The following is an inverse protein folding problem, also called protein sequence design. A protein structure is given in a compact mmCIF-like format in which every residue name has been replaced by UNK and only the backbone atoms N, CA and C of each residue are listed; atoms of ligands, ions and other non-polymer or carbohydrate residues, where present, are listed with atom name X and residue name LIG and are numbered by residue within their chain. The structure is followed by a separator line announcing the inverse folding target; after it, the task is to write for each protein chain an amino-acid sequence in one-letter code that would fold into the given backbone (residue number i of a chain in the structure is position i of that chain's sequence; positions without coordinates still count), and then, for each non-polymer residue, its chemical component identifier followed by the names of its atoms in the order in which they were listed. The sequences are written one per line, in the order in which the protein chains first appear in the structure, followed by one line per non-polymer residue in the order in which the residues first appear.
data_IF_596857514082
#
_entry.id   IF_596857514082
#
_cell.length_a   1.000
_cell.length_b   1.000
_cell.length_c   1.000
_cell.angle_alpha   90.00
_cell.angle_beta   90.00
_cell.angle_gamma   90.00
#
_symmetry.space_group_name_H-M   'P 1'
#
loop_
_entity.id
_entity.type
_entity.pdbx_description
1 polymer ?
#
# COMPACT_ATOMS: atom_id res chain seq x y z
N UNK A 1 20.10 -10.54 -22.42
CA UNK A 1 20.19 -9.27 -23.36
C UNK A 1 18.96 -8.21 -23.03
N UNK A 2 19.47 -6.97 -22.26
CA UNK A 2 18.63 -6.03 -21.96
C UNK A 2 17.78 -5.34 -24.06
N UNK A 3 16.79 -5.87 -23.55
CA UNK A 3 16.45 -4.84 -24.72
C UNK A 3 16.20 -3.67 -25.12
N UNK A 4 16.83 -2.84 -25.65
CA UNK A 4 16.78 -1.15 -25.12
C UNK A 4 15.38 -1.09 -25.92
N UNK A 5 14.56 -0.20 -25.51
CA UNK A 5 13.46 0.40 -25.52
C UNK A 5 14.11 1.25 -26.86
N UNK A 6 12.79 1.13 -27.59
CA UNK A 6 12.74 1.86 -29.62
C UNK A 6 12.03 3.22 -29.04
N UNK A 7 11.48 4.01 -30.55
CA UNK A 7 11.20 5.48 -30.30
C UNK A 7 9.74 5.30 -30.18
N UNK A 8 9.32 3.73 -30.83
CA UNK A 8 7.78 3.65 -31.10
C UNK A 8 7.50 3.17 -29.74
N UNK A 9 8.32 2.64 -28.81
CA UNK A 9 7.99 1.87 -27.59
C UNK A 9 8.12 2.83 -26.12
N UNK A 10 8.51 4.11 -26.92
CA UNK A 10 8.26 5.99 -26.15
C UNK A 10 7.11 6.21 -26.68
N UNK A 11 6.53 6.08 -27.73
CA UNK A 11 5.64 6.59 -27.72
C UNK A 11 4.50 6.19 -27.37
N UNK A 12 4.68 4.81 -27.43
CA UNK A 12 3.13 3.91 -26.69
C UNK A 12 3.56 4.15 -25.24
N UNK A 13 4.38 4.25 -24.61
CA UNK A 13 4.28 4.48 -23.13
C UNK A 13 3.95 5.77 -22.57
N UNK A 14 3.96 6.68 -23.65
CA UNK A 14 3.45 8.28 -23.08
C UNK A 14 2.01 8.27 -23.08
N UNK A 15 1.36 7.22 -24.19
CA UNK A 15 -0.32 6.98 -24.33
C UNK A 15 -0.35 6.54 -23.71
N UNK A 16 0.07 5.33 -23.02
CA UNK A 16 -0.61 4.46 -21.83
C UNK A 16 -0.61 4.96 -20.35
N UNK A 17 0.56 5.79 -20.57
CA UNK A 17 0.82 6.83 -19.40
C UNK A 17 -0.44 7.91 -18.90
N UNK A 18 -0.97 8.17 -20.20
CA UNK A 18 -2.58 8.68 -20.01
C UNK A 18 -3.74 8.30 -19.80
N UNK A 19 -3.71 6.98 -19.77
CA UNK A 19 -5.08 6.06 -19.28
C UNK A 19 -4.83 5.93 -17.54
N UNK A 20 -3.86 6.42 -16.91
CA UNK A 20 -3.46 6.22 -15.29
C UNK A 20 -4.50 7.64 -14.86
N UNK A 21 -5.29 7.41 -14.35
CA UNK A 21 -5.93 8.32 -13.27
C UNK A 21 -4.74 8.66 -12.41
N UNK A 22 -4.96 10.05 -11.40
CA UNK A 22 -4.18 10.97 -10.71
C UNK A 22 -4.40 10.41 -9.03
N UNK A 23 -5.81 9.76 -9.21
CA UNK A 23 -6.07 9.09 -7.55
C UNK A 23 -7.19 7.85 -8.10
N UNK A 24 -6.80 6.74 -6.97
CA UNK A 24 -7.50 5.95 -7.06
C UNK A 24 -7.99 5.45 -5.56
N UNK A 25 -9.48 4.92 -5.64
CA UNK A 25 -10.07 4.55 -4.55
C UNK A 25 -9.84 2.96 -4.19
N UNK A 26 -8.97 2.37 -3.00
CA UNK A 26 -9.16 1.33 -2.75
C UNK A 26 -9.34 0.86 -1.10
N UNK A 27 -10.48 0.15 -0.69
CA UNK A 27 -10.66 -0.77 0.58
C UNK A 27 -9.73 -1.59 0.96
N UNK A 28 -9.38 -1.71 2.01
CA UNK A 28 -8.24 -2.09 2.20
C UNK A 28 -9.02 -2.90 3.67
N UNK A 29 -8.54 -4.37 3.50
CA UNK A 29 -9.15 -4.84 5.28
C UNK A 29 -7.44 -5.83 5.16
N UNK A 30 -7.89 -6.46 6.50
CA UNK A 30 -7.15 -7.95 6.63
C UNK A 30 -8.60 -9.09 7.05
N UNK A 31 -7.37 -10.21 5.93
CA UNK A 31 -7.38 -11.41 6.22
C UNK A 31 -7.96 -12.22 6.97
N UNK A 32 -8.59 -13.17 7.27
CA UNK A 32 -8.76 -14.29 8.46
C UNK A 32 -7.24 -14.96 8.87
N UNK A 33 -6.98 -15.38 7.63
CA UNK A 33 -5.55 -16.05 7.58
C UNK A 33 -4.09 -14.56 8.08
N UNK A 34 -4.46 -13.41 8.16
CA UNK A 34 -3.55 -13.15 8.83
C UNK A 34 -2.84 -11.65 8.09
N UNK A 35 -3.22 -11.78 6.69
CA UNK A 35 -2.62 -11.24 5.07
C UNK A 35 -3.84 -9.72 5.09
N UNK A 36 -3.64 -9.20 4.04
CA UNK A 36 -4.15 -8.12 3.37
C UNK A 36 -4.86 -8.27 2.05
N UNK A 37 -5.93 -8.09 2.21
CA UNK A 37 -6.99 -8.12 0.78
C UNK A 37 -7.56 -6.06 0.74
N UNK A 38 -7.11 -6.02 -0.56
CA UNK A 38 -7.65 -4.73 -1.28
C UNK A 38 -8.78 -5.06 -2.77
N UNK A 39 -9.85 -4.32 -2.40
CA UNK A 39 -10.65 -4.00 -3.92
C UNK A 39 -10.65 -2.46 -4.17
N UNK A 40 -10.13 -2.33 -5.71
CA UNK A 40 -10.17 -0.98 -6.02
C UNK A 40 -11.12 -0.67 -6.49
N UNK A 41 -11.90 0.24 -6.15
CA UNK A 41 -12.94 0.47 -5.99
C UNK A 41 -12.84 1.67 -7.49
N UNK A 42 -12.24 2.11 -8.23
CA UNK A 42 -12.02 3.02 -8.89
C UNK A 42 -11.90 1.96 -10.20
N UNK A 43 -11.78 0.64 -10.12
CA UNK A 43 -11.63 -0.22 -11.16
C UNK A 43 -12.58 -1.75 -10.82
N UNK A 44 -13.87 -1.45 -10.99
CA UNK A 44 -14.88 -2.44 -10.34
C UNK A 44 -14.69 -3.76 -10.99
N UNK A 45 -14.75 -4.93 -9.62
CA UNK A 45 -13.97 -6.39 -9.68
C UNK A 45 -12.55 -6.38 -9.74
N UNK A 46 -11.75 -5.92 -9.65
CA UNK A 46 -10.61 -5.63 -9.36
C UNK A 46 -10.43 -5.78 -7.15
N UNK A 47 -9.80 -7.25 -7.37
CA UNK A 47 -9.58 -7.40 -6.06
C UNK A 47 -8.60 -8.50 -6.02
N UNK A 48 -7.46 -8.24 -5.20
CA UNK A 48 -6.41 -8.40 -4.66
C UNK A 48 -6.12 -8.73 -3.21
N UNK A 49 -5.14 -9.74 -3.02
CA UNK A 49 -4.54 -9.96 -2.07
C UNK A 49 -2.94 -10.08 -1.93
N UNK A 50 -2.30 -9.72 -0.21
CA UNK A 50 -0.91 -10.42 0.10
C UNK A 50 -0.75 -10.10 1.62
N UNK A 51 0.47 -10.92 1.54
CA UNK A 51 0.48 -11.22 2.80
C UNK A 51 1.12 -10.47 3.78
N UNK A 52 2.01 -9.23 3.08
CA UNK A 52 2.58 -7.45 3.48
C UNK A 52 1.68 -6.39 2.96
N UNK A 53 1.27 -5.86 3.55
CA UNK A 53 1.27 -4.25 3.14
C UNK A 53 1.91 -3.86 1.66
N UNK A 54 3.28 -4.49 1.95
CA UNK A 54 4.13 -4.00 0.46
C UNK A 54 3.79 -5.09 -0.25
N UNK A 55 3.56 -6.26 -0.22
CA UNK A 55 3.08 -7.06 -1.36
C UNK A 55 1.44 -6.59 -1.99
N UNK A 56 0.66 -6.35 -1.23
CA UNK A 56 -0.34 -6.23 -1.09
C UNK A 56 -0.61 -4.40 -2.26
N UNK A 57 0.23 -3.42 -1.94
CA UNK A 57 0.81 -2.62 -2.66
C UNK A 57 1.10 -3.04 -4.04
N UNK A 58 1.80 -3.91 -4.53
CA UNK A 58 2.60 -4.46 -5.13
C UNK A 58 1.43 -5.10 -6.39
N UNK A 59 0.51 -5.96 -5.83
CA UNK A 59 -0.64 -6.47 -6.07
C UNK A 59 -1.48 -5.55 -6.65
N UNK A 60 -1.87 -4.57 -5.92
CA UNK A 60 -2.81 -3.13 -6.34
C UNK A 60 -2.42 -3.12 -7.62
N UNK A 61 -1.04 -2.16 -7.82
CA UNK A 61 -0.73 -2.06 -8.99
C UNK A 61 -0.43 -2.61 -10.33
N UNK A 62 0.19 -4.28 -10.10
CA UNK A 62 -0.09 -4.99 -11.05
C UNK A 62 -1.51 -5.41 -11.53
N UNK A 63 -2.73 -5.45 -10.57
CA UNK A 63 -4.08 -5.86 -10.93
C UNK A 63 -4.82 -4.45 -11.82
N UNK A 64 -4.43 -3.09 -11.22
CA UNK A 64 -4.61 -1.71 -12.12
C UNK A 64 -3.59 -2.26 -13.58
N UNK A 65 -2.49 -2.29 -13.83
CA UNK A 65 -2.10 -2.38 -15.22
C UNK A 65 -2.19 -3.32 -16.02
N UNK A 66 -3.00 -4.87 -15.56
CA UNK A 66 -3.59 -5.69 -15.93
C UNK A 66 -4.64 -5.22 -16.21
N UNK A 67 -5.87 -4.45 -15.57
CA UNK A 67 -6.80 -3.87 -15.85
C UNK A 67 -7.01 -3.06 -17.32
N UNK A 68 -5.68 -2.14 -17.45
CA UNK A 68 -5.75 -1.03 -18.18
C UNK A 68 -5.06 -1.92 -19.63
N UNK A 69 -4.99 -3.34 -19.66
CA UNK A 69 -4.58 -3.71 -20.35
C UNK A 69 -3.11 -3.56 -21.14
N UNK A 70 -2.03 -3.17 -19.93
CA UNK A 70 -0.85 -2.58 -19.95
C UNK A 70 0.23 -3.70 -20.60
N UNK A 71 0.75 -3.60 -21.51
CA UNK A 71 2.26 -5.02 -21.75
C UNK A 71 2.94 -5.09 -20.85
N UNK A 72 3.13 -6.33 -19.93
CA UNK A 72 4.12 -6.80 -18.86
C UNK A 72 5.52 -6.17 -19.89
N UNK A 73 5.84 -6.15 -20.80
CA UNK A 73 7.27 -5.45 -21.24
C UNK A 73 6.97 -3.90 -20.55
N UNK A 74 6.34 -3.37 -20.65
CA UNK A 74 6.40 -1.93 -19.75
C UNK A 74 5.88 -1.40 -18.63
N UNK A 75 5.25 -2.73 -17.71
CA UNK A 75 5.06 -2.18 -16.39
C UNK A 75 6.26 -1.22 -15.65
N UNK A 76 7.20 -1.38 -15.55
CA UNK A 76 8.25 -1.03 -15.43
C UNK A 76 8.74 0.33 -15.22
N UNK A 77 7.51 1.13 -16.38
CA UNK A 77 7.36 2.22 -17.02
C UNK A 77 6.46 3.37 -16.86
N UNK A 78 5.04 2.34 -16.32
CA UNK A 78 4.19 2.48 -15.58
C UNK A 78 4.06 3.60 -14.31
N UNK A 79 3.06 4.21 -14.41
CA UNK A 79 2.58 5.26 -12.25
C UNK A 79 2.83 3.92 -11.47
N UNK A 80 3.02 4.42 -10.16
CA UNK A 80 2.94 3.24 -9.28
C UNK A 80 1.85 4.07 -8.66
N UNK A 81 0.97 3.68 -7.64
CA UNK A 81 -0.06 3.86 -6.61
C UNK A 81 0.93 3.47 -5.29
N UNK A 82 0.69 4.43 -4.38
CA UNK A 82 1.42 4.28 -3.12
C UNK A 82 0.16 4.77 -2.66
N UNK A 83 0.25 4.26 -1.01
CA UNK A 83 -0.78 4.71 -0.08
C UNK A 83 -0.33 5.72 1.16
N UNK A 84 -0.93 6.76 1.56
CA UNK A 84 -0.71 7.56 2.31
C UNK A 84 0.64 6.96 3.94
N UNK A 85 1.56 7.74 4.16
CA UNK A 85 2.09 6.73 5.03
C UNK A 85 1.76 6.52 5.90
N UNK A 86 0.16 7.05 6.78
CA UNK A 86 -0.41 7.06 7.75
C UNK A 86 -1.48 5.94 7.36
N UNK A 87 -1.63 5.45 6.12
CA UNK A 87 -2.54 4.19 6.58
C UNK A 87 -1.53 2.97 6.92
N UNK A 88 -0.23 2.72 6.71
CA UNK A 88 0.76 2.24 7.27
C UNK A 88 1.17 1.74 8.24
N UNK A 89 1.06 3.07 9.36
CA UNK A 89 0.83 2.99 10.59
C UNK A 89 -0.56 2.32 11.35
N UNK A 90 -1.90 2.64 10.81
CA UNK A 90 -2.85 2.53 11.26
C UNK A 90 -2.96 0.88 10.99
N UNK A 91 -2.94 0.42 9.66
CA UNK A 91 -2.74 -1.51 9.41
C UNK A 91 -2.17 -2.04 9.91
N UNK A 92 -0.71 -1.45 11.00
CA UNK A 92 0.13 -2.06 11.93
C UNK A 92 1.48 -2.56 10.90
N UNK A 93 1.44 -2.33 9.88
CA UNK A 93 2.27 -3.03 8.39
C UNK A 93 3.88 -2.63 8.82
N UNK A 94 4.21 -1.10 9.20
CA UNK A 94 5.38 -1.17 9.75
C UNK A 94 5.10 -1.27 11.43
N UNK A 95 6.22 -2.51 11.98
CA UNK A 95 6.70 -2.64 13.44
C UNK A 95 6.28 -1.08 13.92
N UNK A 96 5.61 -0.90 14.91
CA UNK A 96 5.40 0.17 15.64
C UNK A 96 6.67 0.94 15.93
N UNK A 97 6.72 2.08 16.11
CA UNK A 97 8.59 2.55 16.46
C UNK A 97 7.83 2.20 18.13
N UNK A 98 8.86 1.56 18.12
CA UNK A 98 8.81 1.34 19.50
C UNK A 98 9.17 2.61 20.68
N UNK A 99 8.02 3.45 21.05
CA UNK A 99 8.15 4.24 21.17
C UNK A 99 7.52 3.90 23.06
N UNK A 100 8.89 4.18 23.94
CA UNK A 100 8.99 3.81 25.19
C UNK A 100 8.61 5.72 25.72
N UNK A 101 8.26 5.61 26.59
CA UNK A 101 7.80 6.45 26.93
C UNK A 101 7.78 6.16 28.24
N UNK A 102 9.10 7.36 29.20
CA UNK A 102 9.19 7.68 30.25
C UNK A 102 7.91 8.41 30.91
N UNK A 103 7.03 7.93 32.05
CA UNK A 103 5.91 7.97 32.71
C UNK A 103 6.85 8.23 34.12
N UNK A 104 6.40 9.44 34.56
CA UNK A 104 6.88 9.34 35.95
C UNK A 104 4.88 9.42 37.09
N UNK A 105 5.47 8.11 37.77
CA UNK A 105 3.92 7.07 38.25
C UNK A 105 3.95 8.05 39.68
N UNK A 106 2.81 8.73 40.18
CA UNK A 106 2.96 9.30 41.97
C UNK A 106 1.77 7.81 42.78
N UNK A 107 2.67 7.84 43.77
CA UNK A 107 1.58 6.74 44.82
C UNK A 107 0.29 7.58 45.01
N UNK A 108 -0.53 7.39 44.78
CA UNK A 108 -2.15 7.66 45.31
C UNK A 108 -2.32 7.42 46.51
N UNK A 109 -1.89 8.47 47.26
CA UNK A 109 -2.07 8.83 48.39
C UNK A 109 -2.08 7.42 49.59
N UNK A 110 -0.72 7.17 50.42
CA UNK A 110 -0.69 6.62 51.80
C UNK A 110 -1.46 7.34 52.45
N UNK A 111 -3.16 6.50 53.05
CA UNK A 111 -3.77 6.53 53.70
C UNK A 111 -2.71 6.05 55.41
N UNK A 112 -2.53 7.31 56.46
CA UNK A 112 -1.50 6.87 57.09
C UNK A 112 -1.82 5.84 58.12
N UNK A 113 -0.64 4.64 58.13
CA UNK A 113 -0.60 4.19 59.75
C UNK A 113 0.24 4.85 60.48
N UNK A 114 -0.95 5.87 61.53
CA UNK A 114 -0.34 6.40 62.60
C UNK A 114 -0.14 4.97 64.10
N UNK A 115 0.81 4.81 64.30
CA UNK A 115 1.15 4.20 65.89
C UNK A 115 1.01 5.08 66.63
#
# INVERSE_FOLDING_TARGET
MERKITKKDIKRIKELRSEFSTRINVKVGRSEDGGFFAEILSFPGCVTQGDTLSELVEMVNDCVKTYLEVPQKFFQYMPTYLPPVSVAYELDAFPAPRRSRELEMKISSYEGIKS
#
